data_IF_980972620643
#
_entry.id   IF_980972620643
#
_cell.length_a   1.000
_cell.length_b   1.000
_cell.length_c   1.000
_cell.angle_alpha   90.00
_cell.angle_beta   90.00
_cell.angle_gamma   90.00
#
_symmetry.space_group_name_H-M   'P 1'
#
loop_
_entity.id
_entity.type
_entity.pdbx_description
1 polymer ?
#
# COMPACT_ATOMS: atom_id res chain seq x y z
N UNK A 1 -10.21 -16.09 0.97
CA UNK A 1 -9.64 -14.49 -0.02
C UNK A 1 -9.15 -13.38 0.10
N UNK A 2 -8.00 -13.65 0.90
CA UNK A 2 -7.80 -12.43 1.43
C UNK A 2 -6.58 -11.84 1.06
N UNK A 3 -6.60 -10.76 -0.22
CA UNK A 3 -5.48 -10.32 -0.96
C UNK A 3 -6.03 -8.78 -0.55
N UNK A 4 -5.56 -8.39 0.79
CA UNK A 4 -5.67 -6.88 1.15
C UNK A 4 -3.94 -6.57 1.61
N UNK A 5 -3.29 -5.65 0.85
CA UNK A 5 -1.61 -5.36 1.06
C UNK A 5 -1.15 -6.41 0.97
N UNK A 6 -0.56 -7.18 1.04
CA UNK A 6 0.34 -8.45 1.29
C UNK A 6 1.44 -8.39 -0.01
N UNK A 7 0.83 -7.61 -1.29
CA UNK A 7 1.45 -7.54 -2.62
C UNK A 7 1.27 -6.15 -2.94
N UNK A 8 2.42 -6.07 -2.84
CA UNK A 8 3.40 -4.34 -3.14
C UNK A 8 4.81 -4.81 -2.50
N UNK A 9 5.25 -6.04 -2.38
CA UNK A 9 6.98 -5.76 -2.40
C UNK A 9 7.77 -7.06 -2.79
N UNK A 10 6.50 -7.83 -3.47
CA UNK A 10 7.10 -9.43 -4.01
C UNK A 10 6.52 -9.50 -5.54
N UNK A 11 7.15 -8.60 -6.73
CA UNK A 11 7.95 -9.16 -7.81
C UNK A 11 8.08 -8.20 -8.58
N UNK A 12 9.40 -7.72 -8.72
CA UNK A 12 9.98 -7.58 -10.45
C UNK A 12 11.50 -7.59 -10.23
N UNK A 13 12.32 -8.81 -10.11
CA UNK A 13 13.60 -8.86 -11.24
C UNK A 13 13.03 -8.67 -12.25
N UNK A 14 13.07 -7.71 -13.39
CA UNK A 14 13.38 -7.57 -14.31
C UNK A 14 13.44 -6.42 -14.57
N UNK A 15 14.76 -5.47 -14.97
CA UNK A 15 15.07 -4.42 -15.03
C UNK A 15 14.62 -3.94 -16.68
N UNK A 16 13.81 -3.07 -17.10
CA UNK A 16 13.93 -2.52 -17.89
C UNK A 16 15.01 -1.23 -17.98
N UNK A 17 16.66 -1.46 -18.64
CA UNK A 17 16.92 -0.07 -18.36
C UNK A 17 16.33 0.97 -18.99
N UNK A 18 15.20 1.34 -18.40
CA UNK A 18 15.41 2.99 -18.43
C UNK A 18 15.17 3.72 -17.32
N UNK A 19 16.52 3.62 -16.33
CA UNK A 19 17.48 4.80 -15.33
C UNK A 19 16.86 6.37 -16.43
N UNK A 20 15.72 6.82 -16.76
CA UNK A 20 15.45 8.21 -16.88
C UNK A 20 16.44 9.00 -14.97
N UNK A 21 17.32 10.12 -16.01
CA UNK A 21 17.66 10.48 -14.41
C UNK A 21 16.42 10.46 -13.21
N UNK A 22 16.72 10.33 -12.18
CA UNK A 22 15.54 10.15 -10.84
C UNK A 22 15.59 11.52 -10.86
N UNK A 23 15.10 12.46 -11.19
CA UNK A 23 13.86 13.53 -11.36
C UNK A 23 12.90 12.73 -10.22
N UNK A 24 12.88 13.01 -8.83
CA UNK A 24 11.93 13.08 -7.77
C UNK A 24 10.83 13.62 -8.62
N UNK A 25 9.60 12.99 -9.14
CA UNK A 25 8.54 13.66 -9.46
C UNK A 25 8.11 14.63 -8.22
N UNK A 26 7.75 16.08 -9.13
CA UNK A 26 7.14 16.95 -8.43
C UNK A 26 5.50 16.25 -8.39
N UNK A 27 4.75 16.75 -7.30
CA UNK A 27 3.27 16.38 -7.86
C UNK A 27 2.21 16.98 -8.74
N UNK A 28 3.16 18.04 -8.94
CA UNK A 28 1.91 18.75 -10.42
C UNK A 28 2.93 17.83 -11.67
N UNK A 29 3.68 17.31 -11.51
CA UNK A 29 4.00 16.69 -12.65
C UNK A 29 3.32 14.93 -13.04
N UNK A 30 2.62 14.58 -11.87
CA UNK A 30 2.00 13.28 -11.69
C UNK A 30 1.24 13.56 -12.78
N UNK A 31 0.90 12.22 -13.49
CA UNK A 31 -0.56 12.06 -14.43
C UNK A 31 -1.99 12.57 -13.56
N UNK A 32 -2.48 13.04 -14.28
CA UNK A 32 -4.13 13.28 -12.93
C UNK A 32 -4.75 11.67 -12.81
N UNK A 33 -4.82 10.70 -13.41
CA UNK A 33 -5.28 9.85 -12.77
C UNK A 33 -4.43 9.80 -11.45
N UNK A 34 -3.21 9.58 -11.23
CA UNK A 34 -2.03 9.16 -10.04
C UNK A 34 -2.30 10.19 -9.77
N UNK A 35 -2.67 11.22 -9.40
CA UNK A 35 -2.24 12.63 -8.35
C UNK A 35 -3.83 12.03 -7.76
N UNK A 36 -5.21 11.80 -8.55
CA UNK A 36 -6.53 11.38 -8.19
C UNK A 36 -6.42 10.18 -6.85
N UNK A 37 -5.42 9.30 -7.30
CA UNK A 37 -5.36 7.81 -6.07
C UNK A 37 -4.54 8.48 -5.26
N UNK A 38 -3.16 9.40 -5.48
CA UNK A 38 -2.19 9.73 -3.96
C UNK A 38 -3.29 11.06 -3.35
N UNK A 39 -4.09 11.52 -3.70
CA UNK A 39 -4.47 12.71 -3.29
C UNK A 39 -4.06 13.19 -1.68
N UNK A 40 -4.37 11.76 -0.75
CA UNK A 40 -3.90 12.10 1.08
C UNK A 40 -3.09 12.23 1.18
N UNK A 41 -1.72 11.87 0.13
CA UNK A 41 -0.77 11.73 0.51
C UNK A 41 0.23 12.94 0.07
N UNK A 42 -0.71 13.90 -0.64
CA UNK A 42 0.09 15.45 -1.72
C UNK A 42 0.40 16.64 -0.55
N UNK A 43 0.09 16.26 0.74
CA UNK A 43 0.64 17.48 1.65
C UNK A 43 1.64 16.99 2.15
N UNK A 44 2.40 15.77 2.56
CA UNK A 44 3.54 15.15 2.56
C UNK A 44 4.29 14.84 1.60
N UNK A 45 3.81 15.17 0.05
CA UNK A 45 4.83 14.51 -0.91
C UNK A 45 5.63 15.11 -1.09
N UNK A 46 6.50 15.71 -0.72
CA UNK A 46 7.65 17.12 -0.76
C UNK A 46 8.66 16.62 0.50
N UNK A 47 8.43 15.96 1.20
CA UNK A 47 9.12 15.45 2.55
C UNK A 47 8.89 13.97 2.06
N UNK A 48 8.54 13.19 1.38
CA UNK A 48 9.28 11.74 0.84
C UNK A 48 10.53 11.78 0.47
N UNK A 49 11.69 10.86 0.31
CA UNK A 49 12.58 10.36 -0.20
C UNK A 49 12.02 10.18 -1.92
N UNK A 50 12.76 10.38 -2.71
CA UNK A 50 13.16 10.21 -4.58
C UNK A 50 12.21 8.48 -4.54
N UNK A 51 12.99 7.65 -3.69
CA UNK A 51 12.85 6.25 -3.66
C UNK A 51 11.15 5.80 -3.31
N UNK A 52 10.80 7.06 -2.49
CA UNK A 52 9.89 6.34 -1.90
C UNK A 52 8.29 7.18 -2.38
N UNK A 53 8.37 8.56 -3.10
CA UNK A 53 7.71 8.73 -4.03
C UNK A 53 7.76 8.10 -5.56
N UNK A 54 8.76 6.93 -6.15
CA UNK A 54 8.92 6.20 -6.88
C UNK A 54 7.74 5.18 -6.63
N UNK A 55 8.08 4.98 -5.30
CA UNK A 55 7.33 3.93 -5.09
C UNK A 55 5.66 3.76 -4.86
N UNK A 56 4.99 5.16 -4.89
CA UNK A 56 3.72 5.47 -4.60
C UNK A 56 3.06 5.85 -5.50
N UNK A 57 4.09 6.32 -6.50
CA UNK A 57 3.66 6.04 -7.93
C UNK A 57 3.01 5.10 -9.18
N UNK A 58 4.26 4.48 -8.47
CA UNK A 58 3.99 2.64 -8.63
C UNK A 58 2.75 1.92 -8.09
N UNK A 59 2.62 2.86 -7.05
CA UNK A 59 0.83 2.16 -6.22
C UNK A 59 0.07 2.55 -6.94
N UNK A 60 -0.22 3.88 -7.40
CA UNK A 60 -0.86 4.37 -8.61
C UNK A 60 -1.69 3.76 -9.79
N UNK A 61 -0.86 3.32 -9.93
CA UNK A 61 -0.57 2.54 -11.40
C UNK A 61 -1.35 1.04 -11.33
N UNK A 62 -0.75 0.70 -9.90
CA UNK A 62 -1.28 -0.48 -9.48
C UNK A 62 -2.91 -0.65 -9.13
N UNK A 63 -3.37 0.98 -8.26
CA UNK A 63 -4.44 1.06 -8.42
C UNK A 63 -5.67 1.66 -9.08
N UNK A 64 -5.13 1.58 -10.31
CA UNK A 64 -5.83 2.11 -11.88
C UNK A 64 -6.31 0.69 -12.37
N UNK A 65 -5.51 -0.16 -12.26
CA UNK A 65 -5.90 -1.57 -12.72
C UNK A 65 -7.00 -2.39 -11.91
N UNK A 66 -7.16 -1.85 -11.07
CA UNK A 66 -8.31 -2.30 -10.11
C UNK A 66 -9.72 -2.27 -10.12
N UNK A 67 -10.56 -2.94 -10.55
CA UNK A 67 -11.99 -2.97 -10.47
C UNK A 67 -12.04 -1.60 -9.59
N UNK A 68 -13.45 -1.06 -10.15
CA UNK A 68 -14.17 0.45 -9.37
C UNK A 68 -14.45 -0.38 -7.51
N UNK A 69 -14.75 -1.11 -7.46
CA UNK A 69 -15.25 -1.24 -6.13
C UNK A 69 -13.83 -1.56 -5.61
N UNK A 70 -12.72 -2.23 -5.84
CA UNK A 70 -11.47 -2.55 -5.26
C UNK A 70 -10.81 -1.10 -4.93
N UNK A 71 -10.64 -0.26 -5.83
CA UNK A 71 -10.05 1.09 -6.12
C UNK A 71 -10.73 2.10 -5.07
N UNK A 72 -11.85 1.90 -4.83
CA UNK A 72 -12.78 2.78 -3.59
C UNK A 72 -12.39 2.14 -2.54
N UNK A 73 -12.54 0.92 -2.05
CA UNK A 73 -11.60 0.40 -0.88
C UNK A 73 -10.34 0.51 -1.14
N UNK A 74 -9.47 0.63 -1.60
CA UNK A 74 -8.03 0.73 -1.34
C UNK A 74 -7.62 2.52 -1.20
N UNK A 75 -8.44 3.46 -1.69
CA UNK A 75 -8.47 5.01 -2.03
C UNK A 75 -8.86 5.10 0.37
N UNK A 76 -9.83 4.91 0.35
CA UNK A 76 -10.84 4.16 2.27
C UNK A 76 -9.37 4.35 2.93
N UNK A 77 -8.66 3.01 2.44
CA UNK A 77 -7.75 2.25 3.17
C UNK A 77 -6.40 3.76 3.45
N UNK A 78 -6.27 4.25 2.43
CA UNK A 78 -4.85 4.89 2.29
C UNK A 78 -5.35 6.47 3.00
N UNK A 79 -6.62 6.33 2.63
CA UNK A 79 -6.86 7.74 3.97
C UNK A 79 -6.79 7.95 5.61
N UNK A 80 -7.80 6.47 5.29
CA UNK A 80 -7.39 6.15 7.28
C UNK A 80 -5.28 5.43 7.50
N UNK A 81 -4.40 5.23 6.17
CA UNK A 81 -3.14 5.27 6.42
C UNK A 81 -2.58 6.60 6.89
N UNK A 82 -2.80 7.75 6.02
CA UNK A 82 -2.70 8.78 6.34
C UNK A 82 -2.73 9.48 7.52
N UNK A 83 -4.09 9.51 8.11
CA UNK A 83 -4.62 9.54 9.02
C UNK A 83 -3.88 9.09 10.53
N UNK A 84 -2.92 7.91 10.51
CA UNK A 84 -1.96 7.69 11.47
C UNK A 84 -0.92 8.28 11.82
N UNK A 85 -0.96 8.54 12.75
CA UNK A 85 0.67 8.90 13.35
C UNK A 85 2.13 7.92 12.84
N UNK A 86 2.75 8.60 13.28
CA UNK A 86 4.03 8.04 12.21
C UNK A 86 4.40 6.70 12.83
N UNK A 87 3.89 6.85 14.76
CA UNK A 87 4.11 5.44 15.44
C UNK A 87 2.97 4.90 15.41
N UNK A 88 1.92 4.97 15.16
CA UNK A 88 0.42 4.13 14.62
C UNK A 88 1.35 3.43 13.85
N UNK A 89 1.52 4.04 12.40
CA UNK A 89 2.24 3.53 11.21
C UNK A 89 2.98 2.14 11.61
N UNK A 90 4.01 2.93 12.27
CA UNK A 90 5.70 2.07 12.63
C UNK A 90 4.75 0.80 13.28
N UNK A 91 3.79 0.80 14.27
CA UNK A 91 2.88 -0.40 15.14
C UNK A 91 2.25 -1.00 13.88
N UNK A 92 1.52 -0.67 13.36
CA UNK A 92 0.45 -1.64 12.14
C UNK A 92 1.77 -2.82 11.21
N UNK A 93 2.83 -1.93 10.96
CA UNK A 93 4.13 -2.28 9.85
C UNK A 93 5.02 -3.43 10.96
N UNK A 94 4.93 -3.20 11.97
CA UNK A 94 5.08 -4.18 13.08
C UNK A 94 4.77 -5.62 13.55
N UNK A 95 3.27 -4.84 13.60
CA UNK A 95 2.37 -6.06 13.47
C UNK A 95 1.99 -6.97 12.28
N UNK A 96 2.37 -6.47 11.17
CA UNK A 96 1.73 -6.96 9.73
C UNK A 96 3.51 -7.99 9.37
N UNK A 97 4.38 -7.29 9.99
CA UNK A 97 5.97 -8.49 9.75
C UNK A 97 5.80 -9.36 10.68
N UNK A 98 4.74 -9.34 12.27
CA UNK A 98 4.69 -10.46 12.97
C UNK A 98 3.66 -11.85 12.24
N UNK A 99 2.83 -10.71 11.63
CA UNK A 99 1.91 -11.88 11.20
C UNK A 99 2.49 -12.78 9.49
N UNK A 100 3.47 -11.99 9.11
CA UNK A 100 4.35 -12.43 7.98
C UNK A 100 5.27 -13.74 8.47
N UNK A 101 5.48 -13.27 9.77
CA UNK A 101 6.51 -14.42 9.96
C UNK A 101 6.09 -15.59 10.50
N UNK A 102 4.69 -15.74 10.92
CA UNK A 102 3.89 -17.24 11.15
C UNK A 102 3.68 -18.06 10.17
N UNK A 103 3.90 -19.52 10.71
CA UNK A 103 3.70 -20.31 9.58
C UNK A 103 2.33 -20.50 8.84
N UNK A 104 2.27 -21.15 7.70
CA UNK A 104 1.12 -20.44 6.91
C UNK A 104 0.03 -21.21 7.29
N UNK A 105 0.20 -22.34 8.26
CA UNK A 105 -1.18 -22.83 8.59
C UNK A 105 -1.52 -22.00 9.63
N UNK A 106 -0.83 -21.56 10.66
CA UNK A 106 -1.24 -20.03 11.45
C UNK A 106 -1.86 -19.21 11.19
N UNK A 107 -1.56 -18.94 9.75
CA UNK A 107 -1.91 -17.42 9.64
C UNK A 107 -3.06 -18.10 8.30
N UNK A 108 -3.62 -18.84 8.00
CA UNK A 108 -4.76 -19.56 7.81
C UNK A 108 -6.00 -19.86 8.57
N UNK A 109 -5.18 -20.24 9.94
CA UNK A 109 -6.14 -20.38 11.40
C UNK A 109 -6.80 -18.78 11.93
N UNK A 110 -5.60 -18.15 12.03
CA UNK A 110 -5.98 -16.40 12.25
C UNK A 110 -7.25 -15.77 11.14
N UNK A 111 -6.58 -16.07 9.75
CA UNK A 111 -7.88 -15.34 8.88
C UNK A 111 -9.20 -16.35 8.89
N UNK A 112 -8.80 -17.42 9.28
CA UNK A 112 -10.59 -18.28 9.53
C UNK A 112 -11.31 -17.99 10.58
N UNK A 113 -10.45 -17.68 11.74
CA UNK A 113 -11.10 -16.61 12.59
C UNK A 113 -11.31 -15.55 12.80
N UNK A 114 -10.41 -14.74 12.33
CA UNK A 114 -11.13 -13.26 11.54
C UNK A 114 -12.50 -13.37 10.61
N UNK A 115 -12.82 -14.48 9.55
CA UNK A 115 -13.43 -14.22 8.67
C UNK A 115 -14.97 -14.59 9.39
N UNK A 116 -14.91 -15.89 10.66
CA UNK A 116 -15.76 -16.73 11.20
C UNK A 116 -15.52 -15.88 12.87
N UNK A 117 -15.89 -14.95 12.99
CA UNK A 117 -15.94 -14.53 14.37
C UNK A 117 -16.63 -15.84 15.19
N UNK A 118 -16.07 -16.19 16.00
CA UNK A 118 -16.48 -17.50 16.82
C UNK A 118 -16.99 -16.43 18.18
N UNK A 119 -18.98 -15.94 17.81
CA UNK A 119 -19.24 -15.37 18.69
C UNK A 119 -19.06 -16.36 20.09
N UNK A 120 -18.31 -15.90 20.96
CA UNK A 120 -17.88 -16.47 22.20
C UNK A 120 -17.19 -14.99 23.35
N UNK A 121 -17.76 -14.86 24.13
CA UNK A 121 -18.64 -14.95 24.66
C UNK A 121 -19.10 -13.74 25.73
#
# INVERSE_FOLDING_TARGET
MIKGWTLLLACCLAAPAWAGTAASPDWDMLAESRRQALVPLARDWNRYSAQKKQSLVELADALQQLPPDARERAQRQLRRWVELSPAEQARVRANWRRVQALAPERRAALLFELTHPTAQR
#
